data_IF_126889453829
#
_entry.id   IF_126889453829
#
_cell.length_a   1.000
_cell.length_b   1.000
_cell.length_c   1.000
_cell.angle_alpha   90.00
_cell.angle_beta   90.00
_cell.angle_gamma   90.00
#
_symmetry.space_group_name_H-M   'P 1'
#
loop_
_entity.id
_entity.type
_entity.pdbx_description
1 polymer ?
#
# COMPACT_ATOMS: atom_id res chain seq x y z
N UNK A 1 8.61 -21.83 19.13
CA UNK A 1 8.60 -22.21 18.16
C UNK A 1 8.06 -22.28 16.99
N UNK A 2 6.32 -22.66 17.11
CA UNK A 2 5.20 -22.77 16.26
C UNK A 2 4.56 -20.97 16.00
N UNK A 3 4.83 -20.11 17.10
CA UNK A 3 4.91 -19.07 17.06
C UNK A 3 5.56 -18.29 15.59
N UNK A 4 6.71 -18.80 15.84
CA UNK A 4 7.85 -18.36 14.49
C UNK A 4 7.60 -19.21 13.07
N UNK A 5 7.06 -20.28 13.49
CA UNK A 5 6.75 -20.70 11.97
C UNK A 5 5.37 -19.88 11.61
N UNK A 6 4.39 -19.76 12.32
CA UNK A 6 3.10 -19.63 12.21
C UNK A 6 3.24 -17.46 11.09
N UNK A 7 4.20 -17.02 12.09
CA UNK A 7 4.53 -15.47 11.57
C UNK A 7 5.66 -15.34 10.19
N UNK A 8 6.32 -16.36 10.02
CA UNK A 8 6.50 -16.76 8.43
C UNK A 8 5.63 -17.39 7.71
N UNK A 9 5.18 -17.97 7.85
CA UNK A 9 3.71 -18.35 7.45
C UNK A 9 2.64 -17.18 6.73
N UNK A 10 2.30 -16.40 7.65
CA UNK A 10 1.45 -15.05 7.67
C UNK A 10 2.66 -14.18 6.21
N UNK A 11 3.36 -14.08 6.83
CA UNK A 11 4.67 -13.37 6.25
C UNK A 11 4.40 -13.28 4.54
N UNK A 12 4.73 -14.80 4.29
CA UNK A 12 4.83 -15.37 3.15
C UNK A 12 3.52 -14.97 2.73
N UNK A 13 2.47 -15.39 2.79
CA UNK A 13 0.99 -14.69 2.34
C UNK A 13 0.61 -13.11 2.29
N UNK A 14 1.34 -13.06 3.26
CA UNK A 14 0.96 -11.58 2.99
C UNK A 14 1.97 -10.71 2.09
N UNK A 15 3.31 -10.83 1.74
CA UNK A 15 4.18 -10.59 0.58
C UNK A 15 3.65 -10.91 -0.34
N UNK A 16 2.95 -11.94 -0.47
CA UNK A 16 2.30 -12.70 -2.14
C UNK A 16 1.27 -11.50 -2.59
N UNK A 17 0.18 -11.25 -1.48
CA UNK A 17 -1.06 -10.63 -1.77
C UNK A 17 -0.49 -8.58 -1.53
N UNK A 18 0.89 -8.25 -1.43
CA UNK A 18 1.18 -7.29 -1.18
C UNK A 18 1.90 -7.28 -2.98
N UNK A 19 2.55 -7.81 -3.41
CA UNK A 19 3.48 -8.08 -5.13
C UNK A 19 1.64 -8.15 -5.81
N UNK A 20 0.79 -9.06 -5.55
CA UNK A 20 -0.33 -9.16 -6.13
C UNK A 20 -1.04 -7.62 -6.48
N UNK A 21 -1.64 -6.80 -5.41
CA UNK A 21 -1.65 -5.70 -4.90
C UNK A 21 -1.09 -4.34 -5.97
N UNK A 22 0.36 -4.81 -6.06
CA UNK A 22 1.05 -4.27 -7.32
C UNK A 22 0.93 -4.45 -8.73
N UNK A 23 0.66 -5.68 -8.95
CA UNK A 23 0.57 -5.91 -10.35
C UNK A 23 -1.26 -6.54 -11.09
N UNK A 24 -1.70 -5.86 -10.66
CA UNK A 24 -2.63 -5.38 -10.90
C UNK A 24 -4.48 -6.22 -10.44
N UNK A 25 -4.14 -6.60 -9.15
CA UNK A 25 -5.44 -6.85 -8.22
C UNK A 25 -5.85 -5.70 -7.41
N UNK A 26 -6.59 -4.52 -7.69
CA UNK A 26 -6.83 -3.38 -7.13
C UNK A 26 -7.64 -4.29 -5.28
N UNK A 27 -7.20 -3.93 -4.62
CA UNK A 27 -7.43 -4.79 -3.25
C UNK A 27 -7.04 -5.86 -2.30
N UNK A 28 -6.65 -5.80 -2.88
CA UNK A 28 -5.43 -7.51 -2.40
C UNK A 28 -4.38 -7.05 -1.13
N UNK A 29 -3.89 -6.04 -1.12
CA UNK A 29 -3.23 -4.70 -0.32
C UNK A 29 -4.45 -4.61 0.71
N UNK A 30 -5.13 -4.50 1.00
CA UNK A 30 -6.34 -3.80 1.59
C UNK A 30 -6.71 -5.22 2.37
N UNK A 31 -6.68 -6.44 2.51
CA UNK A 31 -6.58 -7.70 3.02
C UNK A 31 -5.38 -8.14 3.63
N UNK A 32 -4.54 -7.49 3.08
CA UNK A 32 -2.78 -7.60 3.78
C UNK A 32 -2.67 -6.76 5.30
N UNK A 33 -3.51 -5.61 4.95
CA UNK A 33 -3.46 -4.89 6.72
C UNK A 33 -3.40 -5.47 7.32
N UNK A 34 -5.10 -5.74 7.53
CA UNK A 34 -5.94 -6.61 8.78
C UNK A 34 -5.69 -8.13 9.02
N UNK A 35 -4.84 -8.31 7.87
CA UNK A 35 -4.11 -10.23 8.23
C UNK A 35 -3.13 -9.80 8.87
N UNK A 36 -1.96 -8.76 8.68
CA UNK A 36 -1.04 -8.80 9.66
C UNK A 36 -1.37 -8.31 11.06
N UNK A 37 -2.72 -7.60 10.83
CA UNK A 37 -2.42 -6.67 12.44
C UNK A 37 -3.43 -7.88 13.67
N UNK A 38 -3.62 -9.19 12.63
CA UNK A 38 -4.16 -10.09 13.86
C UNK A 38 -2.80 -10.68 14.45
N UNK A 39 -1.71 -10.48 14.44
CA UNK A 39 -0.71 -10.78 15.03
C UNK A 39 0.36 -10.01 15.32
N UNK A 40 0.28 -9.02 15.31
CA UNK A 40 1.18 -7.78 15.32
C UNK A 40 0.01 -6.65 15.80
N UNK A 41 0.66 -6.06 16.75
CA UNK A 41 -0.23 -4.28 17.35
C UNK A 41 -0.02 -3.17 16.23
N UNK A 42 -1.49 -2.81 15.28
CA UNK A 42 -0.95 -1.93 14.34
C UNK A 42 0.15 -0.82 14.00
N UNK A 43 0.79 -0.43 15.10
CA UNK A 43 2.43 -0.09 14.98
C UNK A 43 3.58 -1.23 14.31
N UNK A 44 3.35 -2.19 14.70
CA UNK A 44 4.19 -3.20 14.15
C UNK A 44 3.74 -3.96 13.26
N UNK A 45 2.70 -4.02 13.03
CA UNK A 45 2.19 -4.46 11.69
C UNK A 45 2.74 -3.78 10.31
N UNK A 46 2.19 -2.17 10.50
CA UNK A 46 2.78 -1.14 9.06
C UNK A 46 4.35 -1.24 9.38
N UNK A 47 5.02 -1.48 10.91
CA UNK A 47 6.73 -1.63 10.07
C UNK A 47 6.99 -2.54 9.54
N UNK A 48 6.05 -4.05 10.17
CA UNK A 48 6.47 -5.01 9.11
C UNK A 48 6.10 -4.47 7.13
N UNK A 49 5.35 -4.58 7.19
CA UNK A 49 4.45 -4.26 5.91
C UNK A 49 5.16 -3.13 5.12
N UNK A 50 5.79 -2.15 5.20
CA UNK A 50 6.38 -1.17 4.64
C UNK A 50 7.82 -2.02 4.18
N UNK A 51 8.83 -2.46 4.64
CA UNK A 51 9.81 -2.97 3.90
C UNK A 51 9.14 -4.27 2.74
N UNK A 52 8.07 -4.55 3.06
CA UNK A 52 7.96 -5.78 1.97
C UNK A 52 7.45 -5.00 0.80
N UNK A 53 6.25 -3.64 1.19
CA UNK A 53 5.48 -2.95 -0.15
C UNK A 53 7.37 -2.02 -0.72
N UNK A 54 8.11 -1.79 0.01
CA UNK A 54 9.71 -1.27 -1.16
C UNK A 54 10.18 -2.38 -1.48
N UNK A 55 10.02 -3.74 -1.37
CA UNK A 55 10.57 -4.85 -1.86
C UNK A 55 9.65 -5.01 -3.43
N UNK A 56 8.31 -4.89 -3.02
CA UNK A 56 7.75 -5.09 -4.15
C UNK A 56 7.58 -3.70 -4.83
N UNK A 57 7.47 -2.82 -4.68
CA UNK A 57 8.06 -1.91 -5.47
C UNK A 57 9.60 -1.81 -6.12
N UNK A 58 10.82 -2.53 -5.63
CA UNK A 58 11.76 -2.28 -6.53
C UNK A 58 11.40 -4.03 -7.13
N UNK A 59 10.76 -4.70 -7.14
CA UNK A 59 10.86 -5.98 -7.99
C UNK A 59 9.78 -5.64 -9.52
N UNK A 60 8.89 -4.91 -8.85
CA UNK A 60 8.12 -4.17 -10.07
C UNK A 60 9.02 -3.03 -10.76
N UNK A 61 9.82 -2.02 -10.46
CA UNK A 61 10.58 -1.15 -11.30
C UNK A 61 11.41 -1.89 -11.74
N UNK A 62 11.98 -3.22 -11.55
CA UNK A 62 13.36 -4.11 -11.84
C UNK A 62 12.82 -4.75 -12.83
N UNK A 63 11.86 -5.15 -12.63
CA UNK A 63 10.87 -5.73 -14.23
C UNK A 63 10.50 -5.14 -15.21
N UNK A 64 9.88 -3.37 -15.23
CA UNK A 64 9.62 -2.92 -15.90
C UNK A 64 10.45 -1.78 -16.73
N UNK A 65 11.98 -1.95 -15.58
CA UNK A 65 13.02 -0.99 -15.87
C UNK A 65 13.32 -0.76 -17.53
N UNK A 66 12.96 -1.55 -18.42
CA UNK A 66 13.46 -1.74 -19.94
C UNK A 66 12.83 -0.63 -20.61
N UNK A 67 10.91 -0.11 -20.40
CA UNK A 67 10.78 0.34 -21.15
C UNK A 67 10.12 2.19 -19.79
N UNK A 68 11.30 2.29 -18.97
CA UNK A 68 11.10 3.33 -17.67
C UNK A 68 12.42 4.35 -18.08
N UNK A 69 11.91 5.59 -18.07
CA UNK A 69 12.45 6.77 -18.11
C UNK A 69 13.33 7.24 -16.74
N UNK A 70 14.22 6.66 -16.41
CA UNK A 70 15.22 7.05 -15.32
C UNK A 70 15.40 8.34 -14.47
N UNK A 71 15.08 9.18 -15.63
CA UNK A 71 15.38 10.42 -15.59
C UNK A 71 13.92 10.66 -14.45
N UNK A 72 12.78 10.50 -14.77
CA UNK A 72 11.48 10.81 -14.39
C UNK A 72 11.30 10.46 -12.99
N UNK A 73 11.59 9.22 -12.95
CA UNK A 73 11.59 8.78 -11.56
C UNK A 73 12.68 9.13 -10.58
N UNK A 74 13.70 9.46 -10.36
CA UNK A 74 14.87 10.14 -9.97
C UNK A 74 14.39 11.74 -9.33
N UNK A 75 13.26 12.15 -10.57
CA UNK A 75 12.88 13.97 -10.34
C UNK A 75 11.33 13.54 -9.43
N UNK A 76 10.88 12.46 -9.45
CA UNK A 76 9.68 11.80 -8.45
C UNK A 76 10.43 11.81 -6.94
N UNK A 77 11.51 11.25 -7.19
CA UNK A 77 12.02 10.36 -5.32
C UNK A 77 12.30 11.53 -5.05
N UNK A 78 12.63 12.74 -4.73
CA UNK A 78 12.88 13.31 -3.49
C UNK A 78 11.29 14.12 -3.11
N UNK A 79 10.43 14.13 -4.02
CA UNK A 79 9.15 14.57 -3.40
C UNK A 79 8.79 13.02 -2.34
N UNK A 80 8.65 12.26 -3.13
CA UNK A 80 8.62 11.01 -2.09
C UNK A 80 9.20 11.03 -0.91
N UNK A 81 10.36 10.75 -0.85
CA UNK A 81 11.45 10.87 0.25
C UNK A 81 10.73 12.11 1.42
N UNK A 82 10.71 13.11 0.62
CA UNK A 82 9.90 14.56 1.97
C UNK A 82 9.10 14.10 2.38
N UNK A 83 8.05 13.52 1.74
CA UNK A 83 6.57 12.91 2.46
C UNK A 83 6.63 11.98 3.05
N UNK A 84 7.56 10.83 2.75
CA UNK A 84 7.69 9.72 3.49
C UNK A 84 8.40 10.34 4.98
N UNK A 85 9.75 11.40 5.09
CA UNK A 85 10.25 11.74 5.95
C UNK A 85 8.71 12.40 6.76
N UNK A 86 8.16 13.04 6.65
CA UNK A 86 7.14 13.88 6.90
C UNK A 86 6.31 12.46 7.71
N UNK A 87 5.67 11.91 7.08
CA UNK A 87 5.02 10.57 6.97
C UNK A 87 5.48 9.43 8.73
N UNK A 88 6.99 9.21 8.90
CA UNK A 88 7.45 8.53 9.66
C UNK A 88 7.54 9.25 10.75
N UNK A 89 8.10 10.82 11.08
CA UNK A 89 7.91 11.62 11.64
C UNK A 89 6.22 11.87 12.83
N UNK A 90 5.65 12.18 11.71
CA UNK A 90 3.94 11.73 12.53
C UNK A 90 3.84 10.79 12.80
N UNK A 91 3.83 9.60 12.12
CA UNK A 91 3.71 8.34 12.75
C UNK A 91 4.00 7.84 13.96
N UNK A 92 5.95 8.67 14.30
CA UNK A 92 6.38 8.24 15.66
C UNK A 92 5.93 9.41 16.35
N UNK A 93 4.77 10.58 16.64
CA UNK A 93 4.08 11.20 17.29
C UNK A 93 3.09 10.87 17.95
N UNK A 94 2.30 9.28 16.96
CA UNK A 94 1.48 9.28 17.35
C UNK A 94 1.53 7.48 18.12
N UNK A 95 1.00 7.85 19.66
CA UNK A 95 0.84 6.56 20.43
C UNK A 95 0.27 5.18 20.00
N UNK A 96 0.36 4.02 20.28
CA UNK A 96 0.26 2.89 19.95
C UNK A 96 -0.76 2.81 19.96
N UNK A 97 -1.72 3.16 21.40
CA UNK A 97 -3.17 3.75 21.58
C UNK A 97 -4.03 4.06 20.33
N UNK A 98 -3.65 5.32 20.15
CA UNK A 98 -4.46 6.09 19.14
C UNK A 98 -4.30 5.64 17.88
N UNK A 99 -3.40 4.92 17.54
CA UNK A 99 -2.78 5.02 16.28
C UNK A 99 -3.99 3.36 15.63
N UNK A 100 -4.46 2.52 16.67
CA UNK A 100 -5.13 1.09 16.66
C UNK A 100 -6.71 1.41 15.88
N UNK A 101 -7.28 2.42 16.06
CA UNK A 101 -9.05 3.00 15.74
C UNK A 101 -8.82 3.82 15.23
N UNK A 102 -7.08 4.49 14.90
CA UNK A 102 -7.55 5.40 12.98
C UNK A 102 -6.65 4.54 11.85
N UNK A 103 -5.89 3.60 12.24
CA UNK A 103 -6.03 2.20 11.24
C UNK A 103 -7.14 1.83 10.88
N UNK A 104 -7.61 1.10 12.14
CA UNK A 104 -9.00 0.76 11.64
C UNK A 104 -10.54 1.67 10.77
N UNK A 105 -10.40 2.95 11.31
CA UNK A 105 -11.42 3.76 10.56
C UNK A 105 -10.71 3.53 9.27
N UNK A 106 -9.85 3.93 9.11
CA UNK A 106 -8.53 4.20 7.44
C UNK A 106 -8.82 2.35 6.95
N UNK A 107 -9.27 1.75 7.32
CA UNK A 107 -9.36 -0.15 6.47
C UNK A 107 -11.32 0.43 6.19
N UNK A 108 -11.87 0.61 7.48
CA UNK A 108 -13.20 0.53 7.00
C UNK A 108 -13.61 1.30 5.94
N UNK A 109 -12.57 2.78 5.70
CA UNK A 109 -13.28 3.83 4.66
C UNK A 109 -12.61 3.14 3.44
N UNK A 110 -11.40 2.19 2.91
CA UNK A 110 -11.27 2.14 2.41
C UNK A 110 -11.78 0.87 1.43
N UNK A 111 -12.33 -0.17 2.65
CA UNK A 111 -13.51 -1.55 2.36
C UNK A 111 -15.21 -0.45 1.61
N UNK A 112 -15.29 0.52 2.53
CA UNK A 112 -16.01 0.91 1.78
C UNK A 112 -15.90 1.39 0.91
N UNK A 113 -15.30 2.06 0.47
CA UNK A 113 -15.00 2.54 -0.78
C UNK A 113 -14.88 1.52 -2.18
N UNK A 114 -13.99 0.79 -1.68
CA UNK A 114 -14.06 -0.53 -2.42
C UNK A 114 -15.43 -0.88 -2.78
N UNK A 115 -16.07 -1.28 -1.89
CA UNK A 115 -17.66 -2.09 -2.02
C UNK A 115 -18.30 -1.15 -2.86
N UNK A 116 -18.30 0.65 -2.20
CA UNK A 116 -19.01 1.71 -3.35
C UNK A 116 -18.35 1.22 -4.47
N UNK A 117 -17.11 1.54 -5.25
CA UNK A 117 -16.67 1.37 -6.05
C UNK A 117 -16.82 0.02 -6.78
N UNK A 118 -17.03 -1.11 -6.27
CA UNK A 118 -17.93 -2.53 -6.71
C UNK A 118 -19.85 -1.86 -7.51
N UNK A 119 -20.24 -1.34 -6.53
CA UNK A 119 -21.73 -1.01 -6.17
C UNK A 119 -22.13 -0.04 -7.44
N UNK A 120 -20.97 1.11 -7.51
CA UNK A 120 -21.06 1.78 -8.35
C UNK A 120 -20.90 1.77 -9.83
N UNK A 121 -19.70 0.94 -9.70
CA UNK A 121 -19.51 -0.02 -11.48
C UNK A 121 -18.86 0.99 -12.45
N UNK A 122 -17.95 1.50 -11.79
CA UNK A 122 -17.06 2.71 -12.74
C UNK A 122 -16.72 1.89 -13.58
N UNK A 123 -16.87 1.01 -15.04
CA UNK A 123 -16.21 0.58 -16.05
C UNK A 123 -16.19 1.90 -16.84
N UNK A 124 -16.74 3.11 -16.45
CA UNK A 124 -17.06 3.94 -17.73
C UNK A 124 -16.59 5.18 -17.51
N UNK A 125 -15.47 5.45 -17.00
CA UNK A 125 -14.87 7.37 -16.67
C UNK A 125 -13.63 7.34 -17.14
N UNK A 126 -13.02 6.06 -17.89
CA UNK A 126 -11.59 5.62 -18.22
C UNK A 126 -11.75 6.28 -19.38
N UNK A 127 -12.91 6.10 -20.01
CA UNK A 127 -13.12 6.27 -21.87
C UNK A 127 -13.35 7.95 -22.17
N UNK A 128 -13.93 8.66 -21.40
CA UNK A 128 -13.64 10.29 -21.74
C UNK A 128 -12.93 10.71 -21.47
N UNK A 129 -12.21 11.10 -22.68
CA UNK A 129 -12.14 11.91 -23.46
C UNK A 129 -11.44 13.63 -23.09
N UNK A 130 -10.99 13.49 -21.51
CA UNK A 130 -11.07 15.10 -20.62
C UNK A 130 -9.04 14.91 -20.04
N UNK A 131 -8.21 14.34 -21.02
CA UNK A 131 -6.61 13.89 -20.66
C UNK A 131 -6.18 15.17 -20.88
N UNK A 132 -6.48 16.30 -21.98
CA UNK A 132 -5.83 17.46 -22.47
C UNK A 132 -5.86 18.62 -22.28
N UNK A 133 -7.05 19.19 -21.19
CA UNK A 133 -7.46 20.14 -20.97
C UNK A 133 -6.89 21.01 -19.84
N UNK A 134 -6.72 19.89 -18.40
CA UNK A 134 -6.17 19.93 -17.49
C UNK A 134 -4.36 20.25 -17.11
N UNK A 135 -3.88 19.15 -17.91
CA UNK A 135 -2.38 18.93 -17.97
C UNK A 135 -2.14 19.49 -19.41
N UNK A 136 -2.39 21.01 -19.71
CA UNK A 136 -1.07 21.56 -20.30
C UNK A 136 -0.44 22.25 -19.63
#
# INVERSE_FOLDING_TARGET
>A
MLDNLIILFVGCVTGILVGFSKTGVPGAGILATPIMATIFPAKESIGVLLPMLVCADLLAVCYYKHHADKIELLRLLPGCLVGMFLGFRLLSQVNSENLKPILGILLLTLLLLEWLRYRLNFHGIAQHGLSPVIFG
#
